data_IF_564758306692
#
_entry.id   IF_564758306692
#
_cell.length_a   1.000
_cell.length_b   1.000
_cell.length_c   1.000
_cell.angle_alpha   90.00
_cell.angle_beta   90.00
_cell.angle_gamma   90.00
#
_symmetry.space_group_name_H-M   'P 1'
#
loop_
_entity.id
_entity.type
_entity.pdbx_description
1 polymer ?
#
# COMPACT_ATOMS: atom_id res chain seq x y z
N UNK A 1 -8.24 2.92 7.13
CA UNK A 1 -7.87 4.12 6.44
C UNK A 1 -6.93 4.73 7.45
N UNK A 2 -5.42 5.30 7.24
CA UNK A 2 -4.37 5.43 7.64
C UNK A 2 -4.85 7.13 7.42
N UNK A 3 -4.92 8.15 8.17
CA UNK A 3 -4.24 9.58 7.71
C UNK A 3 -3.20 10.08 8.49
N UNK A 4 -1.98 10.65 8.18
CA UNK A 4 -0.95 10.85 7.68
C UNK A 4 -0.54 12.34 7.59
N UNK A 5 -0.28 13.33 8.41
CA UNK A 5 0.82 14.48 8.56
C UNK A 5 2.36 14.30 8.07
N UNK A 6 2.23 14.75 6.69
CA UNK A 6 3.53 14.86 6.35
C UNK A 6 4.21 16.37 6.57
N UNK A 7 5.27 16.17 7.18
CA UNK A 7 6.07 17.37 6.88
C UNK A 7 7.34 17.29 6.45
N UNK A 8 7.46 18.17 5.44
CA UNK A 8 8.73 18.07 4.58
C UNK A 8 8.94 19.65 4.11
N UNK A 9 10.57 20.03 3.82
CA UNK A 9 10.63 21.23 2.48
C UNK A 9 10.60 21.04 1.41
N UNK A 10 9.49 21.88 0.87
CA UNK A 10 8.84 22.00 -0.67
C UNK A 10 9.82 22.61 -1.20
N UNK A 11 9.27 22.41 -2.78
CA UNK A 11 10.50 22.88 -3.41
C UNK A 11 11.18 24.99 -3.61
N UNK A 12 10.11 25.68 -2.57
CA UNK A 12 10.76 26.95 -2.43
C UNK A 12 11.75 26.94 -1.04
N UNK A 13 11.86 25.75 -0.57
CA UNK A 13 12.63 25.76 0.82
C UNK A 13 12.17 26.00 1.64
N UNK A 14 10.94 25.84 1.65
CA UNK A 14 10.20 26.29 3.16
C UNK A 14 9.60 24.88 3.34
N UNK A 15 9.44 24.69 5.03
CA UNK A 15 8.84 23.79 5.85
C UNK A 15 7.46 23.74 5.64
N UNK A 16 6.49 22.77 5.32
CA UNK A 16 5.37 22.43 4.85
C UNK A 16 4.84 21.06 5.71
N UNK A 17 3.41 21.18 5.70
CA UNK A 17 2.67 20.16 5.63
C UNK A 17 1.59 20.10 5.01
N UNK A 18 1.25 18.84 4.87
CA UNK A 18 0.56 18.10 4.45
C UNK A 18 -0.44 16.84 4.69
N UNK A 19 -1.68 16.99 4.52
CA UNK A 19 -2.70 15.54 4.68
C UNK A 19 -3.03 14.75 4.62
N UNK A 20 -2.20 13.24 4.26
CA UNK A 20 -2.26 12.14 2.98
C UNK A 20 -3.16 11.01 3.72
N UNK A 21 -4.19 10.76 3.02
CA UNK A 21 -4.78 9.48 3.15
C UNK A 21 -4.54 7.98 2.35
N UNK A 22 -4.99 7.38 3.18
CA UNK A 22 -4.20 5.63 2.59
C UNK A 22 -5.10 4.76 2.77
N UNK A 23 -5.68 3.71 1.97
CA UNK A 23 -6.55 2.88 2.40
C UNK A 23 -6.33 1.57 1.62
N UNK A 24 -6.55 0.43 1.43
CA UNK A 24 -6.51 -0.47 1.53
C UNK A 24 -8.37 -1.24 1.42
N UNK A 25 -9.10 -1.68 0.47
CA UNK A 25 -10.21 -2.18 0.54
C UNK A 25 -10.08 -3.87 0.41
N UNK A 26 -10.84 -4.16 1.45
CA UNK A 26 -10.54 -5.48 1.02
C UNK A 26 -10.55 -6.33 -0.44
N UNK A 27 -10.66 -6.23 -1.20
CA UNK A 27 -11.19 -6.42 -2.73
C UNK A 27 -9.33 -6.33 -3.22
N UNK A 28 -8.81 -4.75 -3.08
CA UNK A 28 -7.34 -4.19 -3.12
C UNK A 28 -6.77 -5.55 -2.35
N UNK A 29 -6.64 -5.28 -1.33
CA UNK A 29 -5.84 -6.77 -0.71
C UNK A 29 -6.02 -8.22 -1.25
N UNK A 30 -7.00 -8.58 -1.45
CA UNK A 30 -7.10 -9.99 -2.22
C UNK A 30 -6.50 -9.87 -3.78
N UNK A 31 -6.39 -8.24 -4.30
CA UNK A 31 -5.63 -8.66 -5.70
C UNK A 31 -4.40 -8.25 -5.23
N UNK A 32 -3.42 -7.53 -4.42
CA UNK A 32 -2.58 -8.05 -3.92
C UNK A 32 -1.83 -9.25 -3.71
N UNK A 33 -3.09 -9.67 -2.68
CA UNK A 33 -2.56 -11.21 -1.95
C UNK A 33 -2.12 -11.74 -3.22
N UNK A 34 -2.94 -12.38 -4.24
CA UNK A 34 -2.55 -13.02 -5.53
C UNK A 34 -1.24 -12.85 -5.82
N UNK A 35 -1.11 -11.30 -6.18
CA UNK A 35 0.27 -10.58 -7.08
C UNK A 35 1.46 -10.97 -6.46
N UNK A 36 1.37 -11.24 -5.17
CA UNK A 36 2.42 -11.83 -4.29
C UNK A 36 1.93 -13.32 -3.67
N UNK A 37 1.63 -13.97 -4.34
CA UNK A 37 1.27 -15.58 -3.74
C UNK A 37 2.92 -16.14 -3.69
N UNK A 38 3.48 -15.52 -4.88
CA UNK A 38 4.88 -16.83 -4.14
C UNK A 38 5.69 -16.13 -3.15
N UNK A 39 5.02 -15.07 -2.33
CA UNK A 39 5.80 -14.43 -1.36
C UNK A 39 5.50 -15.09 -0.32
N UNK A 40 4.32 -16.03 -0.46
CA UNK A 40 3.23 -16.34 0.79
C UNK A 40 1.95 -14.77 0.90
N UNK A 41 2.12 -14.11 -0.68
CA UNK A 41 0.89 -13.52 -0.35
C UNK A 41 1.23 -12.19 0.10
N UNK A 42 0.39 -11.11 0.31
CA UNK A 42 0.61 -9.88 0.77
C UNK A 42 1.47 -9.67 2.01
N UNK A 43 0.68 -10.02 2.99
CA UNK A 43 0.85 -10.68 4.49
C UNK A 43 2.14 -11.23 4.51
N UNK A 44 2.72 -12.15 3.77
CA UNK A 44 4.03 -12.78 3.69
C UNK A 44 4.97 -11.96 2.99
N UNK A 45 4.64 -11.06 2.57
CA UNK A 45 5.65 -10.30 1.86
C UNK A 45 6.31 -9.40 2.91
N UNK A 46 5.24 -8.50 3.52
CA UNK A 46 4.94 -7.55 4.61
C UNK A 46 5.65 -7.85 5.66
N UNK A 47 5.40 -9.18 6.12
CA UNK A 47 6.50 -9.45 7.20
C UNK A 47 7.77 -9.95 7.03
N UNK A 48 7.73 -10.13 6.21
CA UNK A 48 9.45 -10.34 5.57
C UNK A 48 10.69 -8.92 5.53
N UNK A 49 9.47 -7.48 5.18
CA UNK A 49 9.68 -6.49 4.70
C UNK A 49 10.11 -5.79 5.70
N UNK A 50 8.89 -6.24 6.72
CA UNK A 50 9.09 -5.54 8.40
C UNK A 50 10.44 -6.22 9.18
N UNK A 51 10.39 -7.58 9.07
CA UNK A 51 11.87 -8.41 9.65
C UNK A 51 12.83 -8.00 9.47
N UNK A 52 13.41 -7.53 7.76
CA UNK A 52 14.82 -6.89 7.39
C UNK A 52 15.02 -5.57 8.31
N UNK A 53 13.84 -4.70 8.12
CA UNK A 53 13.97 -3.26 8.62
C UNK A 53 13.82 -3.67 10.15
N UNK A 54 13.58 -4.09 10.97
CA UNK A 54 14.33 -4.52 12.05
C UNK A 54 15.27 -5.04 12.78
N UNK A 55 16.06 -5.86 11.13
CA UNK A 55 17.51 -6.00 11.44
C UNK A 55 18.53 -4.60 11.32
N UNK A 56 17.83 -3.53 11.32
CA UNK A 56 18.72 -2.42 11.03
C UNK A 56 19.28 -2.28 9.54
N UNK A 57 18.73 -2.64 8.47
CA UNK A 57 19.21 -2.67 7.31
C UNK A 57 18.94 -1.35 6.89
N UNK A 58 19.88 -0.33 6.18
CA UNK A 58 19.29 0.76 5.90
C UNK A 58 19.32 0.91 4.63
N UNK A 59 19.29 0.44 3.74
CA UNK A 59 18.90 0.65 2.19
C UNK A 59 18.30 -0.93 1.53
N UNK A 60 17.29 -0.75 1.86
CA UNK A 60 16.66 -2.21 0.73
C UNK A 60 17.39 -2.46 -0.86
N UNK A 61 16.67 -3.65 -0.81
CA UNK A 61 17.30 -3.46 -2.54
C UNK A 61 15.89 -2.99 -3.55
N UNK A 62 16.39 -2.95 -4.84
CA UNK A 62 15.14 -2.78 -5.29
C UNK A 62 13.79 -2.88 -5.35
N UNK A 63 13.83 -4.45 -5.36
CA UNK A 63 12.75 -4.82 -5.40
C UNK A 63 11.97 -4.86 -3.91
N UNK A 64 12.60 -4.21 -3.33
CA UNK A 64 11.67 -3.84 -1.55
C UNK A 64 11.24 -2.59 -1.47
N UNK A 65 12.13 -1.58 -2.59
CA UNK A 65 11.77 -0.44 -2.63
C UNK A 65 10.45 -0.05 -3.68
N UNK A 66 10.62 -1.20 -4.70
CA UNK A 66 9.35 -1.38 -5.42
C UNK A 66 8.57 -1.50 -5.13
N UNK A 67 7.91 -2.55 -3.94
CA UNK A 67 7.18 -2.90 -3.24
C UNK A 67 6.57 -1.51 -2.28
N UNK A 68 7.85 -1.28 -1.89
CA UNK A 68 6.74 0.07 -0.78
C UNK A 68 6.24 1.00 -1.19
N UNK A 69 6.69 1.23 -2.30
CA UNK A 69 5.66 2.54 -3.98
C UNK A 69 4.95 1.80 -3.99
N UNK A 70 4.92 0.50 -4.28
CA UNK A 70 3.65 -0.13 -4.93
C UNK A 70 2.51 -0.12 -3.97
N UNK A 71 2.84 -0.06 -2.86
CA UNK A 71 2.10 -0.08 -1.30
C UNK A 71 1.17 1.42 -1.49
N UNK A 72 2.54 2.25 -1.23
CA UNK A 72 1.41 3.59 -1.36
C UNK A 72 1.10 3.90 -2.31
N UNK A 73 1.30 3.76 -3.20
CA UNK A 73 0.72 3.57 -4.97
C UNK A 73 -0.95 3.50 -5.07
N UNK A 74 -1.05 2.56 -4.50
CA UNK A 74 -2.18 1.44 -4.37
C UNK A 74 -3.04 1.80 -3.17
N UNK A 75 -2.60 2.35 -2.08
CA UNK A 75 -3.21 2.65 -0.96
C UNK A 75 -3.71 4.45 -1.04
N UNK A 76 -2.77 5.68 -1.62
CA UNK A 76 -3.52 6.22 -1.51
C UNK A 76 -4.53 7.08 -2.31
N UNK A 77 -5.33 7.75 -1.89
CA UNK A 77 -6.58 8.59 -1.94
C UNK A 77 -6.84 9.98 -1.52
N UNK A 78 -8.30 10.32 -2.11
CA UNK A 78 -8.47 11.62 -1.50
C UNK A 78 -9.91 11.62 -1.06
N UNK A 79 -9.94 11.98 -0.01
CA UNK A 79 -11.06 11.60 0.77
C UNK A 79 -12.01 13.27 1.07
N UNK A 80 -13.29 13.01 0.19
CA UNK A 80 -14.20 14.02 -0.08
C UNK A 80 -14.91 14.77 1.22
N UNK A 81 -14.42 15.83 1.31
CA UNK A 81 -15.46 16.27 2.37
C UNK A 81 -17.11 16.23 2.96
N UNK A 82 -17.52 16.16 1.50
CA UNK A 82 -19.02 16.35 1.64
C UNK A 82 -19.39 14.76 1.58
N UNK A 83 -18.43 13.79 0.97
CA UNK A 83 -19.11 12.28 1.11
C UNK A 83 -18.29 11.65 1.64
N UNK A 84 -18.41 10.99 3.43
CA UNK A 84 -18.15 10.20 3.67
C UNK A 84 -18.22 8.60 3.07
N UNK A 85 -19.03 8.32 2.13
CA UNK A 85 -18.48 7.02 1.51
C UNK A 85 -17.31 6.83 0.20
N UNK A 86 -16.97 7.77 -0.13
CA UNK A 86 -15.72 7.78 -0.95
C UNK A 86 -14.72 7.88 -0.56
N UNK A 87 -14.11 7.04 -1.13
CA UNK A 87 -12.26 7.19 -0.95
C UNK A 87 -11.64 7.04 -2.35
N UNK A 88 -11.17 8.58 -2.88
CA UNK A 88 -11.66 8.81 -4.53
C UNK A 88 -9.59 8.18 -4.70
N UNK A 89 -9.82 7.60 -5.99
CA UNK A 89 -8.07 6.37 -6.13
C UNK A 89 -7.92 7.45 -7.87
N UNK A 90 -9.26 7.56 -8.29
CA UNK A 90 -8.81 8.53 -9.73
C UNK A 90 -10.00 9.65 -9.39
N UNK A 91 -9.05 11.14 -10.39
CA UNK A 91 -10.22 12.21 -10.68
C UNK A 91 -10.97 12.23 -11.08
N UNK A 92 -11.97 13.27 -11.82
CA UNK A 92 -12.80 13.73 -12.40
C UNK A 92 -12.95 12.77 -13.98
N UNK A 93 -11.33 13.15 -14.47
CA UNK A 93 -11.51 12.57 -15.72
C UNK A 93 -10.80 11.67 -15.57
N UNK A 94 -10.76 10.30 -14.94
CA UNK A 94 -10.23 9.02 -14.85
C UNK A 94 -8.83 8.98 -14.50
N UNK A 95 -8.21 9.89 -14.05
CA UNK A 95 -6.63 9.95 -13.76
C UNK A 95 -6.59 9.86 -12.40
N UNK A 96 -5.36 8.50 -12.11
CA UNK A 96 -5.30 8.35 -10.63
C UNK A 96 -4.41 9.80 -9.79
N UNK A 97 -4.99 9.81 -8.95
CA UNK A 97 -4.78 10.73 -7.93
C UNK A 97 -3.33 10.39 -7.73
N UNK A 98 -3.12 9.37 -7.38
CA UNK A 98 -1.34 9.26 -7.05
C UNK A 98 -0.42 9.78 -7.99
N UNK A 99 -0.61 9.83 -9.30
CA UNK A 99 0.12 10.58 -10.14
C UNK A 99 0.58 12.02 -9.82
N UNK A 100 -0.46 12.77 -9.55
CA UNK A 100 0.31 14.68 -8.82
C UNK A 100 0.87 14.10 -7.43
N UNK A 101 0.28 13.33 -6.79
CA UNK A 101 1.11 12.77 -5.52
C UNK A 101 2.47 12.47 -5.55
N UNK A 102 2.75 11.59 -6.83
CA UNK A 102 4.35 11.22 -6.81
C UNK A 102 5.09 12.24 -7.37
N UNK A 103 4.37 13.82 -7.56
CA UNK A 103 4.98 14.59 -8.03
C UNK A 103 5.84 15.95 -7.02
N UNK A 104 5.13 15.32 -5.83
CA UNK A 104 5.41 16.18 -4.65
C UNK A 104 6.62 15.64 -4.00
N UNK A 105 7.40 16.48 -3.03
CA UNK A 105 8.50 16.48 -2.56
C UNK A 105 8.02 15.53 -1.04
N UNK A 106 6.58 15.86 -0.76
CA UNK A 106 5.69 14.86 0.34
C UNK A 106 5.73 13.18 -0.03
N UNK A 107 5.11 13.14 -0.98
CA UNK A 107 5.36 11.57 -1.35
C UNK A 107 7.07 11.00 -1.22
N UNK A 108 7.69 11.95 -1.45
CA UNK A 108 9.32 11.41 -2.12
C UNK A 108 10.10 11.21 -0.17
N UNK A 109 9.38 12.20 0.66
CA UNK A 109 9.83 12.45 1.88
C UNK A 109 9.30 10.66 2.55
N UNK A 110 8.09 10.97 2.58
CA UNK A 110 7.23 9.78 3.25
C UNK A 110 7.65 8.03 2.64
N UNK A 111 8.15 8.19 1.30
CA UNK A 111 8.63 6.86 0.73
C UNK A 111 9.98 6.58 1.69
N UNK A 112 11.08 7.89 1.57
CA UNK A 112 11.98 7.70 2.48
C UNK A 112 12.45 7.49 3.99
N UNK A 113 10.83 7.91 4.28
CA UNK A 113 11.06 7.84 5.98
C UNK A 113 10.85 6.33 6.18
N UNK A 114 9.78 5.55 5.01
CA UNK A 114 9.53 4.44 4.89
C UNK A 114 10.24 3.76 4.81
N UNK A 115 11.37 3.13 3.80
CA UNK A 115 12.51 2.87 3.91
C UNK A 115 13.65 2.62 4.67
N UNK A 116 13.87 3.86 5.62
CA UNK A 116 14.72 4.03 6.02
C UNK A 116 14.65 3.90 7.67
N UNK A 117 13.12 3.58 8.04
CA UNK A 117 13.03 3.09 8.98
C UNK A 117 12.06 4.33 10.12
N UNK A 118 12.76 5.80 9.49
CA UNK A 118 11.99 6.54 10.38
C UNK A 118 10.26 6.62 10.39
N UNK A 119 9.99 5.97 9.92
CA UNK A 119 8.45 5.93 9.51
C UNK A 119 8.37 3.93 9.74
N UNK A 120 7.52 3.80 10.59
CA UNK A 120 7.28 1.88 10.32
C UNK A 120 6.81 1.57 9.38
N UNK A 121 7.02 0.66 8.82
CA UNK A 121 5.85 0.12 8.06
C UNK A 121 5.26 -0.84 8.39
N UNK A 122 5.41 -1.38 9.57
CA UNK A 122 4.17 -2.01 10.14
C UNK A 122 3.60 -0.79 10.56
N UNK A 123 3.37 0.07 11.14
CA UNK A 123 2.11 0.80 11.49
C UNK A 123 1.96 1.40 9.97
N UNK A 124 2.28 1.71 8.92
CA UNK A 124 1.77 2.09 7.75
C UNK A 124 0.95 1.03 7.02
N UNK A 125 1.28 -0.50 6.89
CA UNK A 125 0.46 -1.68 6.63
C UNK A 125 -0.49 -1.59 7.37
N UNK A 126 -0.68 -1.87 9.14
CA UNK A 126 -1.39 -1.61 9.83
C UNK A 126 -2.63 -0.89 9.90
N UNK A 127 -2.75 0.57 9.44
CA UNK A 127 -3.35 1.63 8.92
C UNK A 127 -4.12 1.39 7.84
N UNK A 128 -3.49 1.04 6.66
CA UNK A 128 -4.09 1.17 5.21
C UNK A 128 -4.84 -0.31 5.13
N UNK A 129 -4.24 -1.24 6.13
CA UNK A 129 -5.63 -2.93 5.94
C UNK A 129 -6.45 -2.55 6.43
N UNK A 130 -7.41 -3.12 5.99
CA UNK A 130 -8.68 -3.11 6.40
C UNK A 130 -8.65 -4.26 7.65
N UNK A 131 -9.65 -3.98 8.93
CA UNK A 131 -9.36 -5.31 9.72
C UNK A 131 -10.24 -6.38 9.44
N UNK A 132 -9.15 -7.00 8.55
CA UNK A 132 -9.33 -8.53 8.20
C UNK A 132 -7.79 -9.72 8.52
N UNK A 133 -8.31 -10.71 8.86
CA UNK A 133 -7.26 -11.78 9.75
C UNK A 133 -6.40 -12.24 8.46
N UNK A 134 -5.60 -12.46 8.48
CA UNK A 134 -4.74 -13.68 7.44
C UNK A 134 -5.80 -14.72 7.09
N UNK A 135 -6.30 -15.49 8.19
CA UNK A 135 -7.27 -16.58 7.72
C UNK A 135 -8.41 -16.32 6.88
N UNK A 136 -8.83 -14.76 7.52
CA UNK A 136 -10.18 -14.50 6.14
C UNK A 136 -9.68 -14.37 4.85
N UNK A 137 -8.65 -13.39 4.79
CA UNK A 137 -7.61 -13.51 3.22
C UNK A 137 -7.12 -14.40 2.48
N UNK A 138 -6.98 -16.04 3.61
CA UNK A 138 -6.69 -16.90 2.98
C UNK A 138 -7.94 -18.01 2.66
N UNK A 139 -9.07 -17.68 3.25
CA UNK A 139 -10.64 -18.16 3.08
C UNK A 139 -11.46 -17.81 2.16
N UNK A 140 -11.08 -16.17 1.58
CA UNK A 140 -11.65 -15.17 0.76
C UNK A 140 -11.24 -16.31 -0.76
N UNK A 141 -9.51 -16.10 -0.56
CA UNK A 141 -9.01 -16.91 -1.71
C UNK A 141 -9.00 -17.89 -1.95
N UNK A 142 -9.30 -19.24 -1.43
CA UNK A 142 -9.72 -20.14 -1.25
C UNK A 142 -10.89 -20.42 -2.05
N UNK A 143 -12.39 -19.72 -1.11
CA UNK A 143 -13.64 -19.99 -1.68
C UNK A 143 -13.60 -19.52 -3.45
N UNK A 144 -12.47 -18.51 -3.58
CA UNK A 144 -12.50 -17.73 -5.03
C UNK A 144 -12.22 -18.86 -5.86
N UNK A 145 -11.28 -19.86 -5.61
CA UNK A 145 -10.61 -20.77 -6.53
C UNK A 145 -11.96 -22.17 -6.12
N UNK A 146 -12.62 -22.39 -5.19
CA UNK A 146 -13.49 -22.93 -5.18
C UNK A 146 -14.82 -22.94 -6.05
N UNK A 147 -15.21 -21.64 -5.81
CA UNK A 147 -16.14 -21.15 -7.46
C UNK A 147 -15.76 -21.27 -9.01
N UNK A 148 -14.66 -21.35 -8.76
CA UNK A 148 -13.76 -21.26 -10.65
C UNK A 148 -13.44 -19.92 -11.04
N UNK A 149 -13.40 -19.07 -10.48
CA UNK A 149 -12.84 -18.10 -10.42
C UNK A 149 -11.32 -17.92 -10.86
N UNK A 150 -10.56 -18.80 -10.24
CA UNK A 150 -9.17 -19.16 -10.48
C UNK A 150 -8.52 -18.92 -12.19
N UNK A 151 -9.75 -19.13 -13.02
CA UNK A 151 -9.76 -19.13 -14.46
C UNK A 151 -9.38 -17.46 -14.58
N UNK A 152 -9.88 -16.58 -14.04
CA UNK A 152 -9.67 -14.95 -14.04
C UNK A 152 -7.86 -14.54 -14.03
N UNK A 153 -7.24 -15.45 -13.14
CA UNK A 153 -5.98 -15.11 -12.31
C UNK A 153 -5.33 -15.54 -13.38
N UNK A 154 -4.13 -15.13 -13.81
CA UNK A 154 -2.80 -14.85 -14.52
C UNK A 154 -2.33 -16.89 -14.17
N UNK A 155 -1.98 -18.07 -14.72
CA UNK A 155 -1.15 -18.81 -13.97
C UNK A 155 0.42 -18.39 -13.45
N UNK A 156 0.63 -18.67 -12.30
CA UNK A 156 1.52 -18.72 -11.39
C UNK A 156 1.42 -17.79 -10.41
N UNK A 157 0.35 -17.27 -10.48
CA UNK A 157 -0.89 -16.21 -9.52
C UNK A 157 -0.95 -16.70 -8.25
N UNK A 158 -1.97 -17.92 -8.98
CA UNK A 158 -2.86 -18.78 -7.81
C UNK A 158 -1.73 -19.90 -7.10
N UNK A 159 -0.67 -20.62 -7.69
CA UNK A 159 -0.12 -21.78 -7.22
C UNK A 159 0.48 -21.14 -6.04
N UNK A 160 0.66 -22.24 -5.13
CA UNK A 160 1.52 -21.70 -3.65
C UNK A 160 3.13 -22.63 -3.45
#
# INVERSE_FOLDING_TARGET
>A
MLKKTITFTNYDGEEQSMDAYFNLTRTECIDLNLEYEADGGLIGKLKKMINEQKKGEEIPQKPAVDFVRLLIDRSYGIRPKDDPTLFLKEDENGVPVIRKFRQSLAYHTYVYDLLSGKESLDEFAKGVMPKISEAEMAAAEKQMKAEGLEKLIPEGLHEV
#
